data_IF_318715770993
#
_entry.id   IF_318715770993
#
_cell.length_a   1.000
_cell.length_b   1.000
_cell.length_c   1.000
_cell.angle_alpha   90.00
_cell.angle_beta   90.00
_cell.angle_gamma   90.00
#
_symmetry.space_group_name_H-M   'P 1'
#
loop_
_entity.id
_entity.type
_entity.pdbx_description
1 polymer ?
#
# COMPACT_ATOMS: atom_id res chain seq x y z
N UNK A 1 -56.53 46.67 24.64
CA UNK A 1 -55.63 46.08 25.58
C UNK A 1 -54.47 45.47 24.56
N UNK A 2 -53.76 45.76 24.03
CA UNK A 2 -52.37 45.10 23.20
C UNK A 2 -51.42 44.81 23.79
N UNK A 3 -51.50 43.13 23.86
CA UNK A 3 -50.67 42.36 24.36
C UNK A 3 -48.88 41.67 23.94
N UNK A 4 -47.90 43.11 23.71
CA UNK A 4 -46.97 42.59 22.67
C UNK A 4 -46.02 41.60 23.64
N UNK A 5 -46.30 40.47 23.22
CA UNK A 5 -45.17 39.02 23.54
C UNK A 5 -44.05 39.31 22.11
N UNK A 6 -43.02 39.88 23.00
CA UNK A 6 -41.31 39.94 22.38
C UNK A 6 -40.93 38.30 22.84
N UNK A 7 -41.44 37.01 21.70
CA UNK A 7 -40.42 36.23 22.15
C UNK A 7 -38.73 36.40 21.57
N UNK A 8 -37.85 36.21 22.42
CA UNK A 8 -36.36 36.60 22.55
C UNK A 8 -36.08 35.34 21.93
N UNK A 9 -35.57 35.24 21.06
CA UNK A 9 -35.07 33.99 19.86
C UNK A 9 -33.26 33.89 20.41
N UNK A 10 -33.24 33.25 21.15
CA UNK A 10 -31.28 33.07 21.82
C UNK A 10 -31.27 32.12 20.76
N UNK A 11 -30.66 32.43 19.74
CA UNK A 11 -29.60 31.97 18.58
C UNK A 11 -28.06 31.11 18.92
N UNK A 12 -28.07 30.17 19.71
CA UNK A 12 -27.11 29.45 20.52
C UNK A 12 -25.78 29.18 19.41
N UNK A 13 -25.26 29.92 19.28
CA UNK A 13 -24.31 30.04 17.83
C UNK A 13 -23.26 28.72 18.74
N UNK A 14 -23.48 27.65 18.32
CA UNK A 14 -22.53 26.34 18.80
C UNK A 14 -21.35 26.52 17.99
N UNK A 15 -20.17 27.41 18.60
CA UNK A 15 -18.78 27.47 18.08
C UNK A 15 -18.40 26.43 18.39
N UNK A 16 -18.00 25.24 17.23
CA UNK A 16 -17.40 24.03 17.29
C UNK A 16 -15.76 24.29 16.93
N UNK A 17 -15.58 24.15 18.16
CA UNK A 17 -13.80 24.34 18.21
C UNK A 17 -13.42 23.06 17.79
N UNK A 18 -13.32 23.41 16.33
CA UNK A 18 -12.86 22.22 15.41
C UNK A 18 -11.19 22.58 15.68
N UNK A 19 -10.60 21.04 16.90
CA UNK A 19 -9.15 21.07 17.68
C UNK A 19 -8.82 20.56 16.51
N UNK A 20 -8.34 21.54 15.13
CA UNK A 20 -7.29 21.41 14.44
C UNK A 20 -5.77 20.97 14.88
N UNK A 21 -5.80 19.83 15.55
CA UNK A 21 -4.20 19.43 15.88
C UNK A 21 -3.74 18.82 14.55
N UNK A 22 -2.74 19.28 14.22
CA UNK A 22 -2.02 18.98 12.78
C UNK A 22 -1.39 17.49 13.24
N UNK A 23 -2.25 16.77 11.99
CA UNK A 23 -1.68 15.25 12.35
C UNK A 23 -0.28 15.35 12.60
N UNK A 24 0.52 14.92 13.57
CA UNK A 24 1.58 15.33 13.52
C UNK A 24 2.39 13.95 12.30
N UNK A 25 3.15 14.45 11.94
CA UNK A 25 3.65 13.82 10.53
C UNK A 25 4.33 12.77 10.85
N UNK A 26 4.85 11.55 10.53
CA UNK A 26 5.48 9.94 10.64
C UNK A 26 6.54 10.28 9.81
N UNK A 27 7.90 10.30 11.00
CA UNK A 27 9.04 10.29 10.37
C UNK A 27 9.77 9.25 9.55
N UNK A 28 8.66 7.74 9.83
CA UNK A 28 8.95 6.48 9.07
C UNK A 28 7.91 5.85 9.34
N UNK A 29 7.45 5.21 8.04
CA UNK A 29 6.54 4.23 7.24
C UNK A 29 7.27 3.03 7.57
N UNK A 30 6.67 1.82 7.63
CA UNK A 30 7.07 0.26 7.35
C UNK A 30 6.20 -0.37 6.85
N UNK A 31 6.08 -0.42 5.71
CA UNK A 31 4.92 -1.65 5.22
C UNK A 31 6.34 -2.84 5.24
N UNK A 32 5.47 -3.87 5.63
CA UNK A 32 6.00 -5.25 6.47
C UNK A 32 5.25 -6.31 5.10
N UNK A 33 5.59 -7.45 4.08
CA UNK A 33 4.67 -7.77 3.24
C UNK A 33 4.97 -9.25 3.63
N UNK A 34 4.81 -10.26 4.24
CA UNK A 34 5.05 -11.45 4.04
C UNK A 34 4.13 -12.22 3.07
N UNK A 35 4.99 -12.37 2.12
CA UNK A 35 4.49 -13.25 0.86
C UNK A 35 3.85 -14.34 1.17
N UNK A 36 2.82 -14.69 0.89
CA UNK A 36 1.95 -16.46 1.00
C UNK A 36 2.04 -16.54 1.94
N UNK A 37 1.94 -15.58 3.43
CA UNK A 37 0.83 -15.86 4.52
C UNK A 37 -0.29 -16.08 4.67
N UNK A 38 -0.78 -17.06 5.08
CA UNK A 38 -2.24 -17.11 5.28
C UNK A 38 -2.86 -16.95 6.31
N UNK A 39 -3.53 -15.69 6.58
CA UNK A 39 -4.07 -15.13 8.44
C UNK A 39 -3.99 -16.06 9.50
N UNK A 40 -4.75 -16.97 8.96
CA UNK A 40 -4.95 -18.20 9.92
C UNK A 40 -3.99 -18.73 10.79
N UNK A 41 -2.90 -18.46 10.11
CA UNK A 41 -1.05 -19.30 10.78
C UNK A 41 -0.94 -17.98 11.91
N UNK A 42 -1.37 -17.02 12.49
CA UNK A 42 -1.42 -16.07 12.96
C UNK A 42 -2.03 -16.63 14.43
N UNK A 43 -3.17 -16.88 14.47
CA UNK A 43 -4.13 -17.36 15.14
C UNK A 43 -3.75 -18.79 15.33
N UNK A 44 -3.51 -19.49 14.81
CA UNK A 44 -3.30 -21.52 14.72
C UNK A 44 -2.30 -21.48 15.41
N UNK A 45 -0.92 -20.48 15.23
CA UNK A 45 0.13 -20.91 16.11
C UNK A 45 0.72 -19.29 17.04
N UNK A 46 -0.77 -18.87 17.42
CA UNK A 46 -0.34 -18.12 18.64
C UNK A 46 0.29 -17.91 19.84
N UNK A 47 0.57 -19.24 20.51
CA UNK A 47 1.26 -19.65 21.67
C UNK A 47 2.56 -19.27 21.18
N UNK A 48 3.40 -19.45 19.62
CA UNK A 48 4.77 -19.72 19.35
C UNK A 48 5.58 -18.44 19.07
N UNK A 49 4.01 -17.20 19.21
CA UNK A 49 4.81 -16.01 18.64
C UNK A 49 5.03 -14.95 19.49
N UNK A 50 6.53 -14.87 19.95
CA UNK A 50 7.13 -14.69 21.05
C UNK A 50 7.83 -13.10 20.72
N UNK A 51 7.84 -12.58 19.43
CA UNK A 51 8.79 -11.78 19.14
C UNK A 51 7.72 -10.36 18.49
N UNK A 52 8.20 -9.82 17.10
CA UNK A 52 7.54 -8.94 16.50
C UNK A 52 5.57 -9.19 16.13
N UNK A 53 5.68 -10.29 15.74
CA UNK A 53 4.50 -10.86 15.30
C UNK A 53 3.62 -10.67 16.60
N UNK A 54 3.74 -11.16 18.04
CA UNK A 54 2.84 -11.01 18.99
C UNK A 54 2.81 -9.45 19.91
N UNK A 55 4.02 -9.06 19.38
CA UNK A 55 4.07 -7.19 19.99
C UNK A 55 2.70 -6.79 18.86
N UNK A 56 3.05 -6.93 17.51
CA UNK A 56 1.86 -6.01 16.61
C UNK A 56 0.58 -6.76 17.17
N UNK A 57 0.27 -8.39 17.24
CA UNK A 57 -1.35 -8.41 17.61
C UNK A 57 -1.62 -7.67 18.79
N UNK A 58 -0.62 -7.85 20.11
CA UNK A 58 -1.08 -7.41 21.26
C UNK A 58 -1.24 -5.67 21.09
N UNK A 59 -0.71 -4.91 20.49
CA UNK A 59 -0.74 -2.95 20.75
C UNK A 59 -0.84 -2.80 19.16
N UNK A 60 -1.45 -3.54 18.10
CA UNK A 60 -1.56 -3.03 16.71
C UNK A 60 -3.22 -2.98 16.61
N UNK A 61 -3.75 -2.54 15.63
CA UNK A 61 -4.95 -2.78 15.01
C UNK A 61 -5.12 -3.77 13.81
N UNK A 62 -6.14 -5.19 14.43
CA UNK A 62 -5.95 -6.12 13.12
C UNK A 62 -7.53 -5.88 12.18
N UNK A 63 -6.99 -5.92 10.99
CA UNK A 63 -8.08 -6.00 10.51
C UNK A 63 -8.54 -7.61 9.68
N UNK A 64 -9.58 -7.77 10.56
CA UNK A 64 -10.10 -9.56 10.36
C UNK A 64 -11.10 -9.37 9.01
N UNK A 65 -11.55 -8.74 8.88
CA UNK A 65 -12.07 -8.62 7.58
C UNK A 65 -11.72 -7.60 6.23
N UNK A 66 -10.64 -8.30 5.89
CA UNK A 66 -9.68 -7.67 5.15
C UNK A 66 -9.75 -8.74 3.41
N UNK A 67 -9.97 -8.32 2.47
CA UNK A 67 -9.34 -9.36 0.96
C UNK A 67 -8.99 -8.63 0.13
N UNK A 68 -8.58 -9.40 -0.64
CA UNK A 68 -7.90 -9.02 -1.95
C UNK A 68 -9.08 -8.83 -3.04
N UNK A 69 -9.58 -8.06 -3.48
CA UNK A 69 -10.75 -8.56 -4.74
C UNK A 69 -10.31 -8.89 -6.07
N UNK A 70 -9.88 -9.23 -6.59
CA UNK A 70 -8.81 -9.72 -7.43
C UNK A 70 -8.40 -11.29 -7.63
N UNK A 71 -8.94 -12.43 -8.60
CA UNK A 71 -8.83 -13.51 -8.54
C UNK A 71 -7.45 -13.86 -8.48
N UNK A 72 -6.62 -13.50 -9.03
CA UNK A 72 -4.81 -14.07 -8.98
C UNK A 72 -4.16 -13.56 -8.51
N UNK A 73 -4.08 -13.83 -7.16
CA UNK A 73 -3.13 -13.49 -6.24
C UNK A 73 -1.75 -13.86 -6.50
N UNK A 74 -1.40 -14.05 -6.98
CA UNK A 74 0.47 -14.35 -7.39
C UNK A 74 0.99 -12.96 -6.67
N UNK A 75 2.55 -13.29 -6.65
CA UNK A 75 3.41 -12.55 -6.45
C UNK A 75 3.13 -11.07 -6.65
N UNK A 76 3.50 -11.09 -7.98
CA UNK A 76 3.88 -9.80 -8.57
C UNK A 76 2.35 -8.95 -8.48
N UNK A 77 1.27 -9.31 -9.13
CA UNK A 77 -0.30 -8.67 -8.85
C UNK A 77 -0.18 -8.40 -7.66
N UNK A 78 0.09 -9.38 -6.52
CA UNK A 78 -0.61 -9.08 -5.47
C UNK A 78 0.40 -8.07 -4.16
N UNK A 79 1.29 -7.52 -4.52
CA UNK A 79 2.63 -6.95 -4.37
C UNK A 79 2.18 -5.98 -5.04
N UNK A 80 2.01 -5.47 -5.85
CA UNK A 80 1.88 -4.49 -6.77
C UNK A 80 0.10 -4.06 -6.58
N UNK A 81 -0.61 -4.43 -6.02
CA UNK A 81 -1.90 -3.94 -5.20
C UNK A 81 -1.99 -3.72 -4.40
N UNK A 82 -1.03 -4.07 -2.98
CA UNK A 82 -0.49 -3.63 -1.92
C UNK A 82 0.22 -2.27 -2.34
N UNK A 83 0.50 -1.83 -3.18
CA UNK A 83 2.17 -0.84 -3.20
C UNK A 83 0.99 0.34 -3.74
N UNK A 84 0.06 -0.03 -4.43
CA UNK A 84 -0.38 0.93 -5.74
C UNK A 84 -2.05 1.27 -4.91
N UNK A 85 -2.72 0.20 -4.07
CA UNK A 85 -3.95 0.26 -4.38
C UNK A 85 -5.18 0.32 -5.48
N UNK A 86 -4.35 -0.61 -6.41
CA UNK A 86 -5.09 -0.28 -7.84
C UNK A 86 -5.34 -2.06 -8.37
N UNK A 87 -6.41 -2.00 -8.81
CA UNK A 87 -6.47 -3.57 -9.52
C UNK A 87 -5.60 -3.93 -10.64
N UNK A 88 -4.87 -5.17 -10.24
CA UNK A 88 -3.70 -5.24 -10.88
C UNK A 88 -4.02 -4.92 -12.84
N UNK A 89 -5.19 -6.33 -13.13
CA UNK A 89 -5.34 -6.55 -14.60
C UNK A 89 -5.89 -5.05 -15.17
N UNK A 90 -6.19 -4.03 -14.78
CA UNK A 90 -6.47 -2.58 -14.97
C UNK A 90 -5.33 -1.67 -15.25
N UNK A 91 -3.82 -1.99 -14.80
CA UNK A 91 -2.31 -1.46 -14.89
C UNK A 91 -1.47 -1.74 -15.93
N UNK A 92 -2.11 -3.86 -16.16
CA UNK A 92 -1.00 -3.96 -16.52
C UNK A 92 0.05 -4.92 -16.31
N UNK A 93 -0.89 -5.38 -14.93
CA UNK A 93 0.45 -6.43 -14.25
C UNK A 93 -0.70 -7.53 -13.91
N UNK A 94 -1.01 -8.61 -15.08
CA UNK A 94 -1.46 -9.50 -15.08
C UNK A 94 -1.27 -10.90 -14.51
N UNK A 95 -0.12 -11.01 -14.47
CA UNK A 95 0.53 -12.06 -13.46
C UNK A 95 2.20 -12.14 -13.17
N UNK A 96 2.67 -12.66 -12.54
CA UNK A 96 4.48 -12.57 -12.39
C UNK A 96 4.87 -13.00 -13.85
N UNK A 97 4.49 -13.75 -14.44
CA UNK A 97 4.74 -13.64 -16.32
C UNK A 97 3.53 -13.45 -16.98
N UNK A 98 2.87 -13.17 -18.51
CA UNK A 98 2.18 -13.46 -18.95
C UNK A 98 2.58 -12.74 -20.49
N UNK A 99 1.43 -12.93 -21.10
CA UNK A 99 1.86 -12.87 -22.34
C UNK A 99 1.07 -11.27 -23.55
N UNK A 100 2.34 -10.98 -23.62
CA UNK A 100 1.90 -9.55 -23.98
C UNK A 100 1.65 -9.54 -25.40
N UNK A 101 0.52 -8.91 -26.04
CA UNK A 101 -0.12 -8.80 -27.11
C UNK A 101 0.63 -8.52 -28.22
N UNK A 102 1.10 -6.65 -27.53
CA UNK A 102 1.86 -5.89 -28.66
C UNK A 102 3.17 -6.75 -28.89
N UNK A 103 4.23 -6.89 -28.10
CA UNK A 103 5.11 -7.83 -28.38
C UNK A 103 5.19 -8.92 -28.72
N UNK A 104 3.61 -9.82 -28.65
CA UNK A 104 3.84 -10.86 -29.15
C UNK A 104 4.86 -12.08 -28.57
N UNK A 105 5.14 -11.56 -26.89
CA UNK A 105 6.04 -12.90 -26.61
C UNK A 105 5.46 -13.03 -25.01
N UNK A 106 6.11 -14.08 -24.37
CA UNK A 106 5.89 -13.69 -23.01
C UNK A 106 6.78 -12.81 -22.40
N UNK A 107 6.54 -11.73 -21.03
CA UNK A 107 7.02 -11.00 -20.55
C UNK A 107 6.94 -11.17 -19.34
N UNK A 108 8.17 -10.62 -18.39
CA UNK A 108 7.96 -10.84 -17.05
C UNK A 108 7.34 -9.37 -16.48
N UNK A 109 6.78 -9.79 -15.34
CA UNK A 109 6.13 -8.03 -14.92
C UNK A 109 6.87 -7.33 -14.38
N UNK A 110 8.30 -7.26 -14.12
CA UNK A 110 9.31 -6.28 -13.59
C UNK A 110 10.39 -6.34 -14.90
N UNK A 111 10.22 -6.94 -16.18
CA UNK A 111 11.15 -7.04 -16.80
C UNK A 111 11.32 -5.89 -17.73
N UNK A 112 12.53 -5.53 -17.68
CA UNK A 112 13.02 -4.00 -18.30
C UNK A 112 14.41 -4.09 -19.18
N UNK A 113 14.30 -4.22 -19.93
CA UNK A 113 15.98 -4.69 -21.06
C UNK A 113 16.79 -3.01 -21.11
N UNK A 114 16.26 -1.93 -20.80
CA UNK A 114 16.96 -0.95 -20.87
C UNK A 114 17.16 -0.23 -19.72
N UNK A 115 16.49 -0.86 -18.59
CA UNK A 115 17.24 -0.57 -16.98
C UNK A 115 18.76 -1.23 -17.05
N UNK A 116 19.45 -0.67 -16.27
CA UNK A 116 20.50 -0.65 -15.37
C UNK A 116 20.52 -1.48 -13.87
N UNK A 117 21.19 -2.62 -13.95
CA UNK A 117 22.07 -3.12 -12.32
C UNK A 117 23.24 -2.15 -12.21
N UNK A 118 23.03 -1.70 -10.82
CA UNK A 118 24.04 -0.85 -10.17
C UNK A 118 24.29 -1.74 -9.35
N UNK A 119 25.71 -1.41 -8.90
CA UNK A 119 26.58 -2.15 -8.35
C UNK A 119 26.91 -3.88 -8.36
N UNK A 120 26.43 -4.12 -9.43
CA UNK A 120 26.43 -5.63 -10.00
C UNK A 120 27.21 -6.06 -11.40
N UNK A 121 28.06 -6.88 -11.63
CA UNK A 121 28.45 -6.92 -13.03
C UNK A 121 27.63 -8.20 -13.16
N UNK A 122 26.31 -8.65 -12.84
CA UNK A 122 25.98 -9.66 -13.63
C UNK A 122 24.88 -9.22 -12.91
N UNK A 123 23.53 -9.41 -13.88
CA UNK A 123 22.07 -9.73 -13.21
C UNK A 123 21.18 -9.43 -14.44
N UNK A 124 19.80 -9.93 -14.22
CA UNK A 124 18.79 -9.01 -15.10
C UNK A 124 18.15 -7.97 -14.17
N UNK A 125 18.01 -6.50 -14.88
CA UNK A 125 17.90 -5.29 -14.40
C UNK A 125 16.13 -5.49 -14.45
N UNK A 126 15.86 -5.10 -13.73
CA UNK A 126 14.10 -4.78 -13.03
C UNK A 126 13.73 -3.06 -13.12
N UNK A 127 12.36 -3.04 -13.65
CA UNK A 127 12.02 -1.38 -13.26
C UNK A 127 10.58 -1.93 -13.04
N UNK A 128 9.99 -0.78 -12.87
CA UNK A 128 8.20 -0.59 -12.76
C UNK A 128 7.93 -0.20 -14.47
N UNK A 129 8.59 0.07 -15.03
CA UNK A 129 7.90 0.42 -16.67
C UNK A 129 6.98 -0.42 -17.12
N UNK A 130 6.48 -1.34 -16.54
CA UNK A 130 5.25 -1.98 -17.30
C UNK A 130 3.98 -1.17 -16.48
N UNK A 131 4.07 -0.54 -15.53
CA UNK A 131 3.23 -0.25 -14.49
C UNK A 131 2.35 0.94 -14.90
N UNK A 132 1.65 0.94 -15.27
CA UNK A 132 0.56 1.94 -16.16
C UNK A 132 -0.31 2.89 -15.23
N UNK A 133 0.50 2.82 -13.77
CA UNK A 133 -0.40 3.38 -12.54
C UNK A 133 0.92 4.24 -11.40
N UNK A 134 0.72 4.75 -10.80
CA UNK A 134 1.81 5.03 -9.93
C UNK A 134 1.59 4.61 -8.23
N UNK A 135 2.56 4.69 -7.45
CA UNK A 135 2.20 3.51 -6.30
C UNK A 135 2.31 4.75 -4.96
N UNK A 136 2.56 4.04 -3.81
CA UNK A 136 2.73 4.30 -2.82
C UNK A 136 4.03 5.38 -2.63
N UNK A 137 5.21 4.99 -2.77
CA UNK A 137 6.14 5.12 -3.22
C UNK A 137 6.28 6.64 -3.66
N UNK A 138 5.96 6.97 -5.42
CA UNK A 138 5.35 8.27 -5.88
C UNK A 138 4.18 9.24 -4.93
N UNK A 139 3.91 8.79 -4.36
CA UNK A 139 2.55 8.90 -3.32
C UNK A 139 3.57 10.64 -2.32
N UNK A 140 4.47 9.63 -1.67
CA UNK A 140 5.17 9.82 -0.43
C UNK A 140 6.18 10.56 -1.30
N UNK A 141 6.85 10.71 -2.60
CA UNK A 141 8.23 11.22 -3.14
C UNK A 141 7.43 13.06 -3.53
N UNK A 142 5.62 12.78 -3.86
CA UNK A 142 5.12 14.06 -4.34
C UNK A 142 5.45 15.18 -3.87
N UNK A 143 4.47 14.40 -2.73
CA UNK A 143 4.30 14.85 -1.71
C UNK A 143 4.85 15.71 -0.07
N UNK A 144 6.49 14.48 -0.22
CA UNK A 144 7.22 14.76 0.72
C UNK A 144 8.53 14.55 -0.17
N UNK A 145 9.07 15.70 -0.95
CA UNK A 145 10.01 15.54 -2.51
C UNK A 145 11.72 14.88 -1.40
N UNK A 146 11.56 15.33 -0.28
CA UNK A 146 13.07 15.31 0.53
C UNK A 146 12.70 13.76 1.06
N UNK A 147 11.95 13.00 1.21
CA UNK A 147 11.61 11.62 1.92
C UNK A 147 12.34 10.79 1.11
N UNK A 148 12.88 9.55 1.45
CA UNK A 148 13.36 8.87 0.80
C UNK A 148 12.42 7.58 0.72
N UNK A 149 12.17 6.72 0.08
CA UNK A 149 11.53 5.53 -0.27
C UNK A 149 12.76 4.18 -0.80
N UNK A 150 12.49 3.50 -0.01
CA UNK A 150 13.18 2.41 -0.09
C UNK A 150 12.86 0.98 -0.21
N UNK A 151 12.28 0.35 -1.17
CA UNK A 151 12.04 -1.19 -1.27
C UNK A 151 13.03 -1.89 -1.05
N UNK A 152 12.79 -3.04 -0.15
CA UNK A 152 13.54 -4.20 -0.26
C UNK A 152 12.94 -5.82 -0.01
N UNK A 153 13.60 -6.79 -1.06
CA UNK A 153 12.91 -7.71 -1.03
C UNK A 153 14.05 -9.31 -1.55
N UNK A 154 13.70 -10.63 -1.42
CA UNK A 154 14.33 -11.56 -1.34
C UNK A 154 13.74 -12.03 -3.29
N UNK A 155 13.26 -11.60 -3.57
CA UNK A 155 12.57 -11.44 -4.95
C UNK A 155 12.44 -10.30 -5.96
N UNK A 156 12.99 -10.13 -6.87
CA UNK A 156 12.89 -8.57 -7.48
C UNK A 156 11.49 -8.22 -7.95
N UNK A 157 9.89 -8.68 -8.41
CA UNK A 157 8.56 -8.53 -8.29
C UNK A 157 8.18 -7.87 -6.91
N UNK A 158 8.71 -8.30 -5.77
CA UNK A 158 8.20 -7.74 -4.27
C UNK A 158 9.14 -6.41 -4.35
N UNK A 159 10.17 -5.96 -4.78
CA UNK A 159 10.48 -4.99 -4.83
C UNK A 159 10.47 -4.09 -5.30
N UNK A 160 10.17 -4.00 -6.61
CA UNK A 160 9.40 -2.90 -7.80
C UNK A 160 8.46 -2.43 -7.75
#
# INVERSE_FOLDING_TARGET
MMRNSYGLLIMATFISFSCSTKPNKPKLVITLVVDQMRPDLLTRFDDLYTGGFRWLMDHGTWFTNTHHDHSYTATGPGHFAIGSGQYPGRVGVLGNSFYDRDLKKNVYCVEDPVAKVIGAKKGKARSYSRYNTTGLGDWVKTTYPNSKVISLAGKDRTAV
#
